data_IF_332069160468
#
_entry.id   IF_332069160468
#
_cell.length_a   1.000
_cell.length_b   1.000
_cell.length_c   1.000
_cell.angle_alpha   90.00
_cell.angle_beta   90.00
_cell.angle_gamma   90.00
#
_symmetry.space_group_name_H-M   'P 1'
#
loop_
_entity.id
_entity.type
_entity.pdbx_description
1 polymer ?
#
# COMPACT_ATOMS: atom_id res chain seq x y z
N UNK A 1 -1.52 -21.47 -12.07
CA UNK A 1 -3.23 -20.92 -11.54
C UNK A 1 -3.79 -19.89 -12.08
N UNK A 2 -5.24 -19.66 -12.60
CA UNK A 2 -5.48 -18.52 -13.14
C UNK A 2 -6.49 -18.20 -12.49
N UNK A 3 -7.33 -17.50 -11.87
CA UNK A 3 -8.32 -17.48 -11.36
C UNK A 3 -9.55 -17.05 -12.33
N UNK A 4 -9.31 -17.33 -13.25
CA UNK A 4 -10.22 -16.86 -13.90
C UNK A 4 -10.21 -17.67 -15.79
N UNK A 5 -10.99 -17.75 -16.21
CA UNK A 5 -10.74 -19.41 -17.36
C UNK A 5 -11.95 -20.28 -17.65
N UNK A 6 -11.30 -20.83 -18.27
CA UNK A 6 -12.45 -22.64 -18.39
C UNK A 6 -11.74 -24.00 -17.51
N UNK A 7 -12.70 -24.41 -16.86
CA UNK A 7 -12.37 -25.07 -16.57
C UNK A 7 -11.49 -26.36 -17.53
N UNK A 8 -10.89 -27.01 -17.39
CA UNK A 8 -9.45 -27.86 -17.99
C UNK A 8 -10.24 -29.07 -17.30
N UNK A 9 -9.94 -29.92 -18.12
CA UNK A 9 -10.53 -31.54 -18.00
C UNK A 9 -10.05 -31.73 -16.80
N UNK A 10 -8.10 -31.62 -16.17
CA UNK A 10 -8.12 -32.19 -14.58
C UNK A 10 -8.25 -31.45 -13.59
N UNK A 11 -9.19 -30.10 -13.95
CA UNK A 11 -9.71 -30.03 -13.10
C UNK A 11 -9.04 -28.13 -12.75
N UNK A 12 -8.22 -27.75 -13.65
CA UNK A 12 -7.42 -26.94 -13.42
C UNK A 12 -8.33 -25.36 -14.07
N UNK A 13 -7.43 -24.56 -13.79
CA UNK A 13 -8.34 -22.96 -14.57
C UNK A 13 -7.44 -22.93 -16.03
N UNK A 14 -7.70 -22.83 -17.56
CA UNK A 14 -6.99 -22.63 -18.40
C UNK A 14 -7.25 -20.80 -18.53
N UNK A 15 -5.96 -20.18 -18.88
CA UNK A 15 -6.29 -18.79 -19.27
C UNK A 15 -7.33 -18.20 -20.24
N UNK A 16 -8.29 -17.86 -20.35
CA UNK A 16 -8.92 -16.93 -20.96
C UNK A 16 -8.13 -15.93 -21.50
N UNK A 17 -8.29 -15.36 -22.36
CA UNK A 17 -7.17 -14.14 -22.75
C UNK A 17 -7.53 -12.59 -22.08
N UNK A 18 -7.91 -13.03 -20.81
CA UNK A 18 -8.00 -11.82 -19.71
C UNK A 18 -6.61 -11.13 -19.62
N UNK A 19 -5.45 -9.95 -19.70
CA UNK A 19 -4.78 -9.32 -19.16
C UNK A 19 -4.76 -8.51 -18.24
N UNK A 20 -5.42 -9.30 -17.23
CA UNK A 20 -5.66 -8.59 -15.84
C UNK A 20 -4.19 -8.21 -15.35
N UNK A 21 -4.05 -6.85 -14.61
CA UNK A 21 -3.12 -6.59 -14.44
C UNK A 21 -2.24 -6.91 -13.60
N UNK A 22 -0.47 -7.59 -13.24
CA UNK A 22 -0.29 -8.05 -11.92
C UNK A 22 -0.93 -7.49 -10.12
N UNK A 23 -1.04 -6.41 -10.53
CA UNK A 23 -0.75 -5.54 -8.74
C UNK A 23 -2.13 -5.56 -8.59
N UNK A 24 -3.41 -6.69 -9.39
CA UNK A 24 -4.74 -6.70 -9.66
C UNK A 24 -4.56 -8.17 -8.89
N UNK A 25 -4.03 -9.02 -10.50
CA UNK A 25 -4.03 -10.74 -9.96
C UNK A 25 -3.42 -10.82 -8.83
N UNK A 26 -2.57 -10.58 -7.97
CA UNK A 26 -2.32 -10.97 -6.51
C UNK A 26 -3.45 -11.48 -5.62
N UNK A 27 -4.03 -10.35 -5.68
CA UNK A 27 -5.08 -10.37 -4.28
C UNK A 27 -5.76 -11.72 -4.66
N UNK A 28 -6.56 -12.48 -5.88
CA UNK A 28 -7.32 -13.16 -6.22
C UNK A 28 -6.76 -14.58 -5.76
N UNK A 29 -5.20 -14.62 -6.24
CA UNK A 29 -3.95 -15.83 -5.77
C UNK A 29 -3.82 -16.22 -4.18
N UNK A 30 -3.45 -14.62 -3.41
CA UNK A 30 -3.39 -14.60 -2.00
C UNK A 30 -4.74 -14.85 -1.53
N UNK A 31 -6.22 -14.63 -1.76
CA UNK A 31 -7.36 -15.22 -1.49
C UNK A 31 -7.57 -16.56 -1.46
N UNK A 32 -7.12 -16.76 -2.83
CA UNK A 32 -7.05 -18.69 -3.01
C UNK A 32 -6.38 -19.47 -2.12
N UNK A 33 -5.15 -18.93 -1.90
CA UNK A 33 -4.43 -19.31 -0.94
C UNK A 33 -4.82 -19.41 0.87
N UNK A 34 -5.22 -18.31 0.64
CA UNK A 34 -6.08 -17.86 2.21
C UNK A 34 -6.98 -19.21 2.74
N UNK A 35 -8.09 -18.81 1.62
CA UNK A 35 -9.43 -19.58 1.49
C UNK A 35 -9.02 -21.26 1.81
N UNK A 36 -8.06 -22.24 1.08
CA UNK A 36 -7.71 -22.95 1.18
C UNK A 36 -7.05 -23.72 2.57
N UNK A 37 -6.66 -22.96 3.36
CA UNK A 37 -5.59 -22.64 4.78
C UNK A 37 -6.88 -22.15 5.43
N UNK A 38 -7.75 -22.15 5.88
CA UNK A 38 -8.64 -21.80 6.84
C UNK A 38 -8.32 -22.80 8.06
N UNK A 39 -8.40 -21.69 9.28
CA UNK A 39 -8.06 -21.94 10.75
C UNK A 39 -6.60 -21.96 11.00
N UNK A 40 -5.99 -21.65 9.83
CA UNK A 40 -4.19 -22.25 9.77
C UNK A 40 -3.82 -20.76 10.67
N UNK A 41 -4.19 -19.65 10.28
CA UNK A 41 -3.49 -18.10 10.76
C UNK A 41 -4.44 -17.52 11.63
N UNK A 42 -3.48 -17.06 12.85
CA UNK A 42 -4.53 -16.04 13.21
C UNK A 42 -4.29 -14.39 12.66
N UNK A 43 -3.02 -14.07 12.33
CA UNK A 43 -3.00 -12.42 11.55
C UNK A 43 -2.36 -12.96 10.05
N UNK A 44 -2.60 -12.14 9.24
CA UNK A 44 -2.07 -12.18 7.72
C UNK A 44 -1.28 -10.80 7.98
N UNK A 45 -0.24 -10.57 7.15
CA UNK A 45 0.13 -9.77 6.47
C UNK A 45 0.55 -9.95 5.39
N UNK A 46 0.32 -8.30 4.26
CA UNK A 46 0.36 -8.75 2.89
C UNK A 46 1.26 -7.47 2.35
N UNK A 47 1.81 -7.98 1.86
CA UNK A 47 3.15 -7.19 0.89
C UNK A 47 3.05 -6.60 -0.36
N UNK A 48 3.59 -5.74 -0.66
CA UNK A 48 4.47 -5.86 -2.11
C UNK A 48 5.83 -6.98 -1.74
N UNK A 49 6.27 -7.49 -2.57
CA UNK A 49 7.43 -8.17 -2.33
C UNK A 49 9.21 -7.48 -3.21
N UNK A 50 9.13 -6.72 -4.12
CA UNK A 50 10.42 -6.42 -4.11
C UNK A 50 10.83 -5.49 -3.46
N UNK A 51 10.07 -3.86 -3.31
CA UNK A 51 10.48 -2.76 -2.57
C UNK A 51 10.33 -2.90 -0.83
N UNK A 52 10.26 -4.34 -0.30
CA UNK A 52 9.86 -4.07 0.94
C UNK A 52 11.04 -4.65 2.12
N UNK A 53 11.26 -4.27 3.05
CA UNK A 53 12.21 -4.56 4.33
C UNK A 53 11.34 -4.98 5.95
N UNK A 54 11.01 -5.44 6.21
CA UNK A 54 11.07 -5.99 7.55
C UNK A 54 12.09 -5.99 8.48
N UNK A 55 11.87 -4.87 9.53
CA UNK A 55 12.85 -4.34 10.23
C UNK A 55 12.19 -4.85 12.07
N UNK A 56 10.87 -5.44 12.31
CA UNK A 56 10.82 -6.17 13.34
C UNK A 56 9.44 -7.13 13.26
N UNK A 57 9.29 -8.01 13.93
CA UNK A 57 8.32 -9.03 13.42
C UNK A 57 6.90 -8.03 13.31
N UNK A 58 6.07 -8.27 12.43
CA UNK A 58 5.03 -7.24 12.10
C UNK A 58 3.63 -8.04 12.82
N UNK A 59 3.87 -9.63 13.59
CA UNK A 59 2.58 -10.00 14.55
C UNK A 59 2.29 -9.81 15.66
N UNK A 60 4.03 -9.47 15.90
CA UNK A 60 4.25 -8.62 17.35
C UNK A 60 3.86 -7.17 17.45
N UNK A 61 3.56 -6.58 16.78
CA UNK A 61 2.97 -5.05 16.38
C UNK A 61 1.36 -5.30 16.38
N UNK A 62 0.84 -6.15 15.53
CA UNK A 62 -0.45 -6.74 15.59
C UNK A 62 -0.96 -6.72 16.68
N UNK A 63 -0.40 -7.96 17.82
CA UNK A 63 -1.01 -8.23 19.22
C UNK A 63 -1.30 -6.94 19.80
N UNK A 64 -0.72 -5.76 19.88
CA UNK A 64 -0.44 -4.99 20.42
C UNK A 64 -1.21 -3.73 20.13
N UNK A 65 -1.61 -3.90 19.11
CA UNK A 65 -2.11 -2.47 18.53
C UNK A 65 -3.70 -2.71 18.27
N UNK A 66 -4.27 -4.36 17.87
CA UNK A 66 -5.32 -4.79 17.07
C UNK A 66 -6.26 -5.21 18.19
N UNK A 67 -7.03 -4.36 18.99
CA UNK A 67 -7.77 -4.73 19.79
C UNK A 67 -9.48 -4.37 19.81
N UNK A 68 -9.74 -3.01 19.39
CA UNK A 68 -10.80 -2.82 18.78
C UNK A 68 -10.98 -2.43 17.10
N UNK A 69 -10.01 -3.12 16.52
CA UNK A 69 -9.88 -3.20 15.13
C UNK A 69 -9.30 -4.24 14.67
N UNK A 70 -9.97 -4.71 13.40
CA UNK A 70 -9.34 -5.79 13.05
C UNK A 70 -8.42 -6.26 11.90
N UNK A 71 -8.31 -4.96 11.44
CA UNK A 71 -7.35 -4.60 10.33
C UNK A 71 -6.27 -3.55 10.64
N UNK A 72 -5.09 -3.08 10.03
CA UNK A 72 -4.13 -1.87 10.20
C UNK A 72 -4.10 -1.57 8.55
N UNK A 73 -3.77 -0.31 7.95
CA UNK A 73 -2.68 0.20 7.19
C UNK A 73 -1.89 1.48 7.61
N UNK A 74 -1.24 1.82 6.50
CA UNK A 74 -0.57 2.79 6.34
C UNK A 74 -0.81 4.04 5.64
N UNK A 75 -0.31 5.38 6.25
CA UNK A 75 -0.85 6.79 5.38
C UNK A 75 0.24 6.71 4.32
N UNK A 76 0.34 7.21 3.21
CA UNK A 76 1.44 7.85 2.01
C UNK A 76 1.70 9.23 2.91
N UNK A 77 0.92 9.72 3.58
CA UNK A 77 1.10 11.48 4.16
C UNK A 77 0.81 12.54 3.36
N UNK A 78 -0.18 12.17 2.29
CA UNK A 78 -0.28 12.76 1.58
C UNK A 78 -2.01 12.51 1.03
N UNK A 79 -3.14 13.39 0.66
CA UNK A 79 -4.19 13.41 0.37
C UNK A 79 -4.24 13.26 -1.12
N UNK A 80 -5.12 12.58 -1.70
CA UNK A 80 -5.21 12.66 -3.02
C UNK A 80 -5.68 14.03 -4.04
N UNK A 81 -5.78 14.80 -3.86
CA UNK A 81 -5.72 16.30 -4.40
C UNK A 81 -4.19 16.32 -5.09
N UNK A 82 -3.29 15.94 -3.33
CA UNK A 82 -1.91 16.59 -3.56
C UNK A 82 -0.81 15.89 -4.21
N UNK A 83 -1.33 14.52 -4.37
CA UNK A 83 -0.51 13.49 -4.93
C UNK A 83 -1.24 13.60 -6.74
N UNK A 84 0.44 14.07 -7.40
CA UNK A 84 -0.72 13.93 -8.84
C UNK A 84 -1.23 12.51 -9.28
N UNK A 85 -0.29 11.76 -9.28
CA UNK A 85 -1.02 10.18 -9.99
C UNK A 85 -1.89 9.55 -9.51
N UNK A 86 -2.09 9.71 -8.18
CA UNK A 86 -3.14 9.08 -7.07
C UNK A 86 -4.37 9.97 -7.85
N UNK A 87 -4.18 11.34 -7.64
CA UNK A 87 -5.08 12.68 -7.61
C UNK A 87 -5.69 12.23 -9.37
N UNK A 88 -5.07 11.56 -10.45
CA UNK A 88 -5.59 11.38 -11.55
C UNK A 88 -6.44 9.76 -11.36
N UNK A 89 -5.62 8.96 -10.67
CA UNK A 89 -5.89 7.35 -10.57
C UNK A 89 -7.29 7.47 -10.16
N UNK A 90 -7.81 8.01 -8.86
CA UNK A 90 -9.10 8.06 -8.09
C UNK A 90 -10.24 8.60 -9.12
N UNK A 91 -9.32 9.53 -10.14
CA UNK A 91 -10.45 10.40 -11.19
C UNK A 91 -10.75 9.10 -12.11
N UNK A 92 -9.86 8.49 -12.80
CA UNK A 92 -9.90 7.80 -13.79
C UNK A 92 -10.82 6.68 -13.63
N UNK A 93 -10.89 6.22 -12.31
CA UNK A 93 -11.10 5.19 -11.49
C UNK A 93 -12.49 5.04 -11.65
N UNK A 94 -13.33 5.74 -11.04
CA UNK A 94 -14.62 6.14 -10.59
C UNK A 94 -14.86 7.09 -11.33
N UNK A 95 -14.86 8.31 -12.01
CA UNK A 95 -15.16 9.31 -12.17
C UNK A 95 -15.73 10.11 -11.42
N UNK A 96 -15.77 11.31 -11.73
CA UNK A 96 -16.30 12.76 -11.07
C UNK A 96 -16.82 12.87 -9.58
N UNK A 97 -18.35 12.18 -9.51
CA UNK A 97 -18.78 12.32 -8.52
C UNK A 97 -18.20 11.64 -7.48
N UNK A 98 -17.64 10.32 -7.32
CA UNK A 98 -17.06 9.34 -6.13
C UNK A 98 -15.56 10.54 -6.24
N UNK A 99 -15.02 11.05 -7.23
CA UNK A 99 -13.53 11.47 -6.48
C UNK A 99 -13.66 12.91 -6.04
N UNK A 100 -15.13 13.71 -6.12
CA UNK A 100 -15.33 15.03 -5.64
C UNK A 100 -15.61 14.36 -4.04
N UNK A 101 -15.91 13.10 -3.68
CA UNK A 101 -16.56 12.54 -2.39
C UNK A 101 -14.87 12.51 -1.56
N UNK A 102 -14.10 11.93 -2.06
CA UNK A 102 -12.88 11.53 -1.81
C UNK A 102 -11.20 12.04 -2.13
N UNK A 103 -11.22 12.78 -2.72
CA UNK A 103 -9.75 13.86 -3.43
C UNK A 103 -9.46 14.19 -1.87
N UNK A 104 -10.00 14.78 -0.78
CA UNK A 104 -9.67 15.11 0.21
C UNK A 104 -9.14 14.42 1.63
N UNK A 105 -9.45 13.25 1.05
CA UNK A 105 -8.66 12.08 2.06
C UNK A 105 -7.24 11.49 2.05
N UNK A 106 -6.76 11.27 2.68
CA UNK A 106 -5.35 10.51 3.38
C UNK A 106 -5.59 9.39 2.38
N UNK A 107 -4.39 8.97 1.14
CA UNK A 107 -4.12 7.78 1.05
C UNK A 107 -3.62 6.80 1.49
N UNK A 108 -3.76 5.89 1.76
CA UNK A 108 -2.93 4.39 2.37
C UNK A 108 -2.71 3.76 1.65
N UNK A 109 -1.87 3.33 1.56
CA UNK A 109 -1.20 2.47 0.68
C UNK A 109 -1.61 1.07 0.69
N UNK A 110 -1.92 0.00 -0.36
CA UNK A 110 -2.35 -0.98 -0.83
C UNK A 110 -1.05 -2.15 -0.16
N UNK A 111 -0.24 -2.05 -0.84
CA UNK A 111 1.15 -2.20 -0.83
C UNK A 111 1.59 -2.73 0.49
N UNK A 112 0.85 -2.74 1.89
CA UNK A 112 0.72 -3.02 3.16
C UNK A 112 -0.39 -3.22 3.74
N UNK A 113 -0.76 -4.35 4.14
CA UNK A 113 -2.15 -5.00 4.44
C UNK A 113 -2.20 -5.60 5.68
N UNK A 114 -2.02 -5.52 6.82
CA UNK A 114 -2.63 -6.74 7.36
C UNK A 114 -3.57 -6.68 8.34
N UNK A 115 -3.87 -7.95 9.40
CA UNK A 115 -5.19 -7.71 10.20
C UNK A 115 -5.23 -9.48 10.88
N UNK A 116 -6.36 -10.06 11.28
CA UNK A 116 -6.74 -10.90 11.79
C UNK A 116 -7.27 -11.64 9.79
N UNK A 117 -7.04 -13.02 10.17
CA UNK A 117 -6.84 -13.55 8.96
C UNK A 117 -8.29 -13.40 8.24
N UNK A 118 -9.25 -13.73 8.79
CA UNK A 118 -11.13 -13.80 7.82
C UNK A 118 -10.81 -11.96 7.06
N UNK A 119 -10.63 -10.96 7.99
CA UNK A 119 -10.66 -9.63 7.50
C UNK A 119 -9.88 -9.33 6.06
N UNK A 120 -8.45 -10.05 6.28
CA UNK A 120 -8.25 -9.61 5.57
C UNK A 120 -8.15 -10.37 4.46
N UNK A 121 -8.32 -11.46 4.41
CA UNK A 121 -8.77 -12.45 3.34
C UNK A 121 -10.15 -11.99 2.85
N UNK A 122 -11.08 -11.41 3.19
CA UNK A 122 -12.47 -11.17 2.75
C UNK A 122 -11.70 -10.04 2.11
N UNK A 123 -11.28 -8.77 2.61
CA UNK A 123 -10.92 -7.50 2.14
C UNK A 123 -9.85 -7.86 0.66
N UNK A 124 -9.32 -8.75 0.56
CA UNK A 124 -8.13 -8.98 -0.72
C UNK A 124 -9.55 -9.32 -2.13
N UNK A 125 -10.61 -10.30 -1.42
CA UNK A 125 -11.52 -10.69 -2.17
C UNK A 125 -12.09 -9.31 -2.99
N UNK A 126 -12.22 -8.39 -1.85
CA UNK A 126 -13.10 -7.51 -2.59
C UNK A 126 -12.41 -6.70 -3.18
N UNK A 127 -11.27 -6.31 -3.17
CA UNK A 127 -10.10 -5.33 -3.45
C UNK A 127 -10.28 -5.71 -5.44
N UNK A 128 -10.11 -7.14 -5.40
CA UNK A 128 -9.89 -7.99 -6.79
C UNK A 128 -11.27 -7.42 -7.29
N UNK A 129 -12.34 -7.99 -7.10
CA UNK A 129 -13.07 -7.92 -7.65
C UNK A 129 -13.76 -6.59 -7.83
N UNK A 130 -13.32 -5.26 -7.23
CA UNK A 130 -13.38 -4.39 -7.43
C UNK A 130 -12.72 -3.58 -8.03
N UNK A 131 -11.49 -4.20 -8.69
CA UNK A 131 -10.61 -3.86 -9.30
C UNK A 131 -10.50 -4.19 -11.31
N UNK A 132 -11.23 -5.49 -10.97
CA UNK A 132 -12.08 -5.81 -12.71
C UNK A 132 -12.86 -4.93 -13.35
N UNK A 133 -12.68 -5.13 -14.78
CA UNK A 133 -13.72 -4.25 -15.40
C UNK A 133 -13.50 -2.73 -15.06
N UNK A 134 -12.75 -1.86 -14.68
CA UNK A 134 -12.54 -0.61 -14.83
C UNK A 134 -11.85 0.39 -15.77
N UNK A 135 -12.13 0.95 -16.26
CA UNK A 135 -11.61 1.95 -17.17
C UNK A 135 -9.94 1.95 -17.21
N UNK A 136 -9.62 2.11 -16.22
CA UNK A 136 -8.02 2.18 -16.65
C UNK A 136 -7.46 0.80 -15.79
N UNK A 137 -6.46 -0.30 -16.16
CA UNK A 137 -5.81 -0.87 -15.62
C UNK A 137 -5.20 -0.97 -14.10
N UNK A 138 -4.65 -0.23 -13.61
CA UNK A 138 -3.42 0.91 -12.42
C UNK A 138 -5.01 1.46 -11.46
N UNK A 139 -5.89 0.15 -10.64
CA UNK A 139 -6.58 0.34 -10.13
C UNK A 139 -6.53 0.23 -8.13
N UNK A 140 -5.52 -0.75 -8.15
CA UNK A 140 -5.86 -1.42 -6.56
C UNK A 140 -5.70 -0.34 -5.76
N UNK A 141 -4.68 0.83 -5.50
CA UNK A 141 -4.69 1.50 -4.55
C UNK A 141 -6.01 2.56 -4.71
N UNK A 142 -6.86 3.21 -5.52
CA UNK A 142 -7.94 3.48 -5.77
C UNK A 142 -9.35 2.51 -4.77
N UNK A 143 -9.40 1.92 -5.36
CA UNK A 143 -10.38 0.69 -4.93
C UNK A 143 -10.25 -0.02 -3.61
N UNK A 144 -8.94 -0.02 -3.03
CA UNK A 144 -8.88 -0.25 -1.54
C UNK A 144 -9.01 0.99 -0.90
N UNK A 145 -8.55 2.21 -1.02
CA UNK A 145 -8.91 3.49 -0.45
C UNK A 145 -10.62 3.95 -0.41
N UNK A 146 -11.00 3.31 -1.46
CA UNK A 146 -12.49 3.56 -1.57
C UNK A 146 -13.01 2.70 -0.55
N UNK A 147 -12.97 1.21 -0.30
CA UNK A 147 -12.98 0.54 0.57
C UNK A 147 -13.08 0.33 1.89
N UNK A 148 -11.63 0.86 2.35
CA UNK A 148 -11.64 1.27 3.52
C UNK A 148 -12.16 2.27 4.33
N UNK A 149 -12.73 3.22 3.36
CA UNK A 149 -13.29 4.54 3.66
C UNK A 149 -15.16 4.69 3.41
N UNK A 150 -15.18 3.09 3.13
CA UNK A 150 -16.96 2.31 3.65
C UNK A 150 -16.95 1.40 5.15
N UNK A 151 -18.25 1.38 5.47
CA UNK A 151 -18.83 0.94 6.19
C UNK A 151 -19.08 -0.64 5.74
N UNK A 152 -19.06 -2.14 6.30
CA UNK A 152 -17.96 -2.02 7.58
C UNK A 152 -16.41 -1.77 7.26
N UNK A 153 -16.02 -2.01 6.86
CA UNK A 153 -14.44 -1.59 6.47
C UNK A 153 -14.10 -0.69 7.11
N UNK A 154 -14.38 0.97 7.63
CA UNK A 154 -14.05 1.97 7.55
C UNK A 154 -13.90 2.12 9.29
N UNK A 155 -14.95 1.03 10.39
CA UNK A 155 -14.64 0.89 11.33
C UNK A 155 -13.73 -0.23 12.12
N UNK A 156 -13.18 -0.93 10.88
CA UNK A 156 -12.29 -2.17 11.63
C UNK A 156 -11.13 -1.92 11.66
N UNK A 157 -10.88 -0.62 10.25
CA UNK A 157 -9.44 -0.61 10.11
C UNK A 157 -8.69 0.47 10.89
N UNK A 158 -7.79 -0.04 11.23
CA UNK A 158 -6.42 1.09 12.22
C UNK A 158 -5.56 1.82 11.56
N UNK A 159 -6.19 3.37 11.29
CA UNK A 159 -5.66 3.88 10.18
C UNK A 159 -4.17 4.23 10.92
N UNK A 160 -3.59 3.75 10.51
CA UNK A 160 -1.88 4.69 11.10
C UNK A 160 -1.28 5.85 10.07
N UNK A 161 -0.38 6.80 10.92
CA UNK A 161 0.99 7.25 10.38
C UNK A 161 1.99 7.24 10.80
N UNK A 162 2.68 7.76 10.15
CA UNK A 162 4.21 7.06 10.56
C UNK A 162 4.99 7.46 12.38
N UNK A 163 4.28 8.25 12.67
CA UNK A 163 4.13 8.47 14.11
C UNK A 163 4.51 6.61 15.11
N UNK A 164 2.92 6.05 14.27
CA UNK A 164 2.67 4.89 14.86
C UNK A 164 4.03 3.74 14.49
N UNK A 165 4.68 3.61 14.28
CA UNK A 165 6.16 2.71 13.31
C UNK A 165 5.35 1.72 12.93
N UNK A 166 4.27 1.47 12.14
CA UNK A 166 3.43 0.17 11.55
C UNK A 166 4.41 0.53 10.55
N UNK A 167 4.07 0.73 9.29
CA UNK A 167 5.13 1.08 8.30
C UNK A 167 5.15 2.22 7.46
N UNK A 168 6.16 2.82 7.27
CA UNK A 168 6.20 3.82 6.43
C UNK A 168 6.43 3.28 4.78
N UNK A 169 5.73 4.73 4.51
CA UNK A 169 5.55 4.35 2.69
C UNK A 169 6.72 5.36 1.88
N UNK A 170 7.61 4.96 1.54
CA UNK A 170 8.71 6.01 1.13
C UNK A 170 8.43 6.82 -0.08
N UNK A 171 7.62 6.57 -0.80
CA UNK A 171 7.95 6.67 -2.35
C UNK A 171 7.67 8.30 -2.37
N UNK A 172 6.41 8.41 -1.22
CA UNK A 172 5.56 10.28 -1.25
C UNK A 172 6.66 10.42 -0.44
N UNK A 173 7.91 10.58 0.48
CA UNK A 173 8.11 11.33 1.60
C UNK A 173 9.32 12.17 1.24
N UNK A 174 9.93 12.93 2.03
CA UNK A 174 10.88 14.15 1.40
C UNK A 174 12.31 13.20 0.81
N UNK A 175 12.46 12.26 1.50
CA UNK A 175 13.93 11.40 0.79
C UNK A 175 13.40 11.13 -0.58
N UNK A 176 12.60 10.65 -0.71
CA UNK A 176 12.53 9.83 -2.14
C UNK A 176 11.93 10.74 -3.07
N UNK A 177 11.25 11.99 -2.89
CA UNK A 177 10.84 13.24 -3.60
C UNK A 177 12.31 14.15 -3.80
N UNK A 178 13.37 14.29 -2.91
CA UNK A 178 14.34 14.92 -3.14
C UNK A 178 15.25 14.11 -4.20
N UNK A 179 14.61 12.55 -4.19
CA UNK A 179 15.54 11.77 -5.35
C UNK A 179 14.92 12.11 -6.49
N UNK A 180 13.89 12.36 -6.79
CA UNK A 180 13.21 12.41 -8.08
C UNK A 180 12.08 11.63 -8.54
N UNK A 181 11.50 10.69 -7.01
CA UNK A 181 10.55 9.69 -7.10
C UNK A 181 9.10 9.93 -7.20
N UNK A 182 8.31 9.38 -8.17
CA UNK A 182 7.33 10.06 -8.87
C UNK A 182 7.10 11.08 -9.74
N UNK A 183 5.68 11.55 -9.53
CA UNK A 183 5.35 12.71 -10.26
C UNK A 183 5.84 13.97 -9.58
N UNK A 184 5.84 14.06 -8.16
CA UNK A 184 6.05 14.97 -7.25
C UNK A 184 7.72 15.03 -7.56
N UNK A 185 8.40 13.95 -7.40
CA UNK A 185 9.80 14.03 -7.52
C UNK A 185 10.58 14.98 -9.00
N UNK A 186 9.50 14.52 -9.85
CA UNK A 186 10.01 14.52 -11.20
C UNK A 186 9.70 16.21 -11.54
N UNK A 187 8.85 16.75 -10.67
CA UNK A 187 8.10 18.27 -10.75
C UNK A 187 9.49 18.64 -9.95
N UNK A 188 9.90 18.55 -9.05
CA UNK A 188 10.79 19.45 -7.83
C UNK A 188 12.40 18.93 -8.56
N UNK A 189 12.91 18.19 -9.02
CA UNK A 189 14.07 17.86 -9.93
C UNK A 189 14.28 19.57 -10.91
N UNK A 190 12.87 19.10 -11.83
CA UNK A 190 12.92 20.59 -12.54
C UNK A 190 12.44 22.00 -11.94
N UNK A 191 12.11 22.10 -10.96
CA UNK A 191 12.35 23.27 -10.36
C UNK A 191 12.11 23.10 -8.43
N UNK A 192 13.24 23.14 -8.00
CA UNK A 192 13.44 22.85 -7.01
C UNK A 192 12.82 23.82 -5.85
N UNK A 193 12.23 25.09 -6.34
CA UNK A 193 10.87 25.93 -5.42
C UNK A 193 9.58 25.48 -4.88
N UNK A 194 9.19 24.13 -5.77
CA UNK A 194 8.35 23.50 -5.21
C UNK A 194 8.45 22.06 -4.20
N UNK A 195 9.47 22.05 -3.74
CA UNK A 195 9.84 21.62 -2.47
C UNK A 195 9.26 22.21 -1.09
N UNK A 196 8.67 23.18 -1.30
CA UNK A 196 7.86 24.65 -0.19
C UNK A 196 6.55 23.77 -0.26
N UNK A 197 6.36 23.93 -1.85
CA UNK A 197 4.91 23.33 -2.00
C UNK A 197 4.10 21.81 -1.30
N UNK A 198 5.02 21.04 -1.38
CA UNK A 198 5.14 19.27 -0.98
C UNK A 198 5.04 19.79 0.19
N UNK A 199 5.75 20.51 1.09
CA UNK A 199 6.03 20.57 2.53
C UNK A 199 4.97 21.10 2.80
N UNK A 200 4.35 22.23 2.52
CA UNK A 200 3.14 21.95 3.10
C UNK A 200 1.62 21.68 3.30
N UNK A 201 1.19 20.43 1.99
CA UNK A 201 1.08 19.60 2.00
C UNK A 201 0.87 17.78 2.20
N UNK A 202 2.22 17.71 2.40
CA UNK A 202 2.36 16.55 3.92
C UNK A 202 2.15 16.72 5.00
N UNK A 203 1.19 15.45 5.38
CA UNK A 203 0.10 15.67 6.62
C UNK A 203 0.80 14.08 7.44
N UNK A 204 1.84 14.08 7.30
CA UNK A 204 2.81 13.33 8.12
C UNK A 204 4.02 13.56 8.49
N UNK A 205 4.46 13.10 10.15
CA UNK A 205 6.18 13.22 9.67
C UNK A 205 6.78 12.33 9.15
N UNK A 206 8.18 13.38 8.74
CA UNK A 206 9.12 12.43 7.95
C UNK A 206 9.93 11.47 8.45
N UNK A 207 10.11 9.95 7.82
CA UNK A 207 11.00 9.39 8.79
C UNK A 207 12.57 9.59 8.40
N UNK A 208 13.18 9.51 9.59
CA UNK A 208 14.57 9.97 9.26
C UNK A 208 15.62 8.27 9.08
N UNK A 209 16.44 8.42 8.23
CA UNK A 209 17.32 7.14 7.93
C UNK A 209 18.93 7.30 8.77
N UNK A 210 18.98 5.97 9.61
CA UNK A 210 20.00 5.60 10.30
C UNK A 210 21.01 5.20 9.42
N UNK A 211 22.27 5.01 10.15
CA UNK A 211 23.68 4.60 9.66
C UNK A 211 23.32 3.02 8.69
N UNK A 212 22.68 2.52 9.35
CA UNK A 212 22.83 0.92 8.78
C UNK A 212 21.18 0.73 8.19
N UNK A 213 20.43 1.86 6.87
CA UNK A 213 19.53 1.57 6.48
C UNK A 213 18.51 1.04 7.52
N UNK A 214 18.89 1.97 8.75
CA UNK A 214 17.52 1.76 9.56
C UNK A 214 16.47 2.92 9.49
N UNK A 215 15.52 2.68 9.00
CA UNK A 215 14.37 3.54 8.99
C UNK A 215 13.25 3.88 10.25
N UNK A 216 13.87 4.83 10.89
CA UNK A 216 12.70 5.39 12.14
C UNK A 216 12.14 6.08 11.99
N UNK A 217 10.74 6.36 12.95
CA UNK A 217 10.07 7.78 13.23
C UNK A 217 10.85 9.13 13.71
N UNK A 218 10.43 10.02 13.85
CA UNK A 218 10.69 11.43 14.62
C UNK A 218 11.02 10.92 16.18
N UNK A 219 10.70 10.06 16.79
CA UNK A 219 10.74 9.45 18.07
C UNK A 219 11.87 8.70 18.33
N UNK A 220 12.78 8.49 17.06
CA UNK A 220 13.38 7.02 17.05
C UNK A 220 13.29 5.74 17.30
N UNK A 221 12.08 5.29 16.98
CA UNK A 221 11.44 4.30 16.86
C UNK A 221 11.13 3.75 15.46
N UNK A 222 11.55 2.29 15.41
CA UNK A 222 12.32 1.69 14.38
C UNK A 222 10.61 1.50 13.44
N UNK A 223 10.16 1.66 12.57
CA UNK A 223 9.36 1.11 11.54
C UNK A 223 9.21 -0.51 11.44
N UNK A 224 8.01 -0.87 11.48
CA UNK A 224 8.00 -2.44 11.41
C UNK A 224 8.12 -3.13 10.21
N UNK A 225 7.75 -2.04 9.19
CA UNK A 225 7.57 -2.42 7.63
C UNK A 225 8.66 -0.83 6.98
N UNK A 226 9.15 -1.26 5.95
CA UNK A 226 9.90 0.14 5.39
C UNK A 226 9.43 -0.51 3.62
N UNK A 227 8.29 0.29 2.79
CA UNK A 227 7.69 0.40 1.86
C UNK A 227 8.48 1.20 0.55
N UNK A 228 9.01 0.56 -0.23
CA UNK A 228 9.48 1.64 -1.63
C UNK A 228 10.74 1.89 -1.03
N UNK A 229 11.02 1.06 -0.41
CA UNK A 229 13.04 1.25 -0.39
C UNK A 229 13.84 1.50 -1.17
N UNK A 230 13.59 1.08 -2.42
CA UNK A 230 14.20 1.46 -3.64
C UNK A 230 13.94 2.77 -4.15
N UNK A 231 13.00 3.51 -3.72
CA UNK A 231 12.78 5.16 -4.04
C UNK A 231 13.62 6.10 -3.60
N UNK A 232 14.50 5.43 -1.99
CA UNK A 232 15.49 6.43 -1.58
C UNK A 232 17.05 5.37 -1.73
N UNK A 233 18.06 6.50 -2.62
CA UNK A 233 18.81 6.02 -3.21
C UNK A 233 19.97 5.86 -2.13
N UNK A 234 19.71 6.30 -0.95
CA UNK A 234 20.71 5.58 0.10
C UNK A 234 20.37 4.66 0.97
N UNK A 235 19.00 4.30 0.62
CA UNK A 235 18.70 2.86 1.56
C UNK A 235 18.71 1.66 0.33
N UNK A 236 18.55 2.19 -0.85
CA UNK A 236 18.74 1.45 -1.90
C UNK A 236 20.74 0.79 -1.93
N UNK A 237 21.18 1.50 -2.01
CA UNK A 237 22.84 1.28 -1.73
C UNK A 237 22.89 0.51 -0.31
N UNK A 238 22.59 1.12 0.15
CA UNK A 238 22.85 0.18 1.50
C UNK A 238 22.30 -1.55 1.89
N UNK A 239 21.01 -1.45 1.31
CA UNK A 239 20.34 -3.14 1.18
C UNK A 239 21.05 -3.81 0.51
N UNK A 240 21.94 -3.30 -0.58
CA UNK A 240 22.44 -4.19 -1.91
C UNK A 240 23.40 -4.39 -1.32
N UNK A 241 24.11 -3.91 -1.01
CA UNK A 241 25.66 -3.68 -0.39
C UNK A 241 25.49 -5.13 1.15
N UNK A 242 24.63 -5.66 1.35
CA UNK A 242 24.50 -6.17 2.92
C UNK A 242 23.72 -7.37 2.12
N UNK A 243 22.96 -7.81 1.19
CA UNK A 243 22.18 -8.93 0.62
C UNK A 243 22.76 -9.23 -0.68
N UNK A 244 23.62 -8.73 -1.73
CA UNK A 244 24.20 -9.05 -2.70
C UNK A 244 25.59 -9.32 -2.68
#
# INVERSE_FOLDING_TARGET
>A
MFAYGQRTEDGGIAKTENNIPPHVERFIFIWDFLRKHRDTYRFVTVTDTRDVIFQKDPVKFLENKLFSHSMICSSEGLAYKDEPWGNKNLLDTFGPMVYDEFKDNLIYNVGTIAGFYEEVRDLLLQIFFQSVNRPIPIVDQAVFNFLINQHPYHGEVLFTNNSTGWAVQLGTTQWAIAAGAGDIGQIIIRDPSKMDEYIKVYQDEQPLIGKDAQVVNEAGVPFTIVHQWDRVPLIAELVMDKYE
#
